data_IF_386368790346
#
_entry.id   IF_386368790346
#
_cell.length_a   1.000
_cell.length_b   1.000
_cell.length_c   1.000
_cell.angle_alpha   90.00
_cell.angle_beta   90.00
_cell.angle_gamma   90.00
#
_symmetry.space_group_name_H-M   'P 1'
#
loop_
_entity.id
_entity.type
_entity.pdbx_description
1 polymer ?
#
# COMPACT_ATOMS: atom_id res chain seq x y z
N UNK A 1 -2.22 -13.58 1.26
CA UNK A 1 -4.04 -13.91 0.41
C UNK A 1 -4.29 -13.07 -0.67
N UNK A 2 -4.01 -13.65 -1.97
CA UNK A 2 -4.26 -12.77 -3.15
C UNK A 2 -5.79 -13.12 -3.68
N UNK A 3 -6.89 -12.43 -3.73
CA UNK A 3 -8.02 -13.46 -3.97
C UNK A 3 -8.58 -12.97 -5.41
N UNK A 4 -9.38 -13.98 -5.78
CA UNK A 4 -9.72 -14.34 -7.03
C UNK A 4 -10.22 -13.50 -7.89
N UNK A 5 -9.95 -13.59 -9.24
CA UNK A 5 -10.41 -12.78 -10.54
C UNK A 5 -12.12 -12.55 -10.98
N UNK A 6 -12.81 -13.70 -10.52
CA UNK A 6 -14.09 -13.35 -10.55
C UNK A 6 -15.27 -12.03 -9.63
N UNK A 7 -13.98 -11.18 -8.99
CA UNK A 7 -14.82 -10.07 -8.43
C UNK A 7 -14.38 -8.61 -9.20
N UNK A 8 -15.48 -7.85 -9.82
CA UNK A 8 -15.01 -6.93 -10.84
C UNK A 8 -13.75 -6.17 -10.58
N UNK A 9 -13.33 -5.95 -11.05
CA UNK A 9 -12.09 -4.72 -10.94
C UNK A 9 -11.37 -3.90 -9.88
N UNK A 10 -10.97 -4.10 -9.29
CA UNK A 10 -10.39 -3.45 -7.95
C UNK A 10 -10.41 -1.58 -8.12
N UNK A 11 -10.17 -1.55 -7.03
CA UNK A 11 -9.82 0.04 -6.68
C UNK A 11 -7.99 -0.06 -7.04
N UNK A 12 -7.79 0.59 -8.15
CA UNK A 12 -6.57 0.48 -8.10
C UNK A 12 -6.06 2.43 -7.67
N UNK A 13 -4.99 2.40 -6.30
CA UNK A 13 -4.30 3.34 -5.82
C UNK A 13 -3.06 3.48 -6.32
N UNK A 14 -2.32 5.15 -6.97
CA UNK A 14 -1.27 5.56 -7.25
C UNK A 14 -1.21 6.93 -7.17
N UNK A 15 -0.26 7.35 -7.15
CA UNK A 15 0.15 8.67 -7.81
C UNK A 15 -0.14 9.07 -9.10
N UNK A 16 -0.39 10.47 -9.53
CA UNK A 16 -0.61 11.33 -10.25
C UNK A 16 0.66 11.06 -11.72
N UNK A 17 1.76 10.51 -11.25
CA UNK A 17 2.75 10.09 -12.28
C UNK A 17 1.96 8.80 -12.95
N UNK A 18 1.65 7.74 -12.27
CA UNK A 18 1.12 6.91 -13.06
C UNK A 18 -0.36 7.01 -13.97
N UNK A 19 -0.96 8.39 -14.13
CA UNK A 19 -2.21 8.84 -14.71
C UNK A 19 -1.80 9.27 -16.41
N UNK A 20 -1.29 8.30 -17.33
CA UNK A 20 -0.98 8.44 -18.56
C UNK A 20 -2.30 7.84 -19.01
N UNK A 21 -2.81 8.67 -20.30
CA UNK A 21 -4.30 7.96 -21.03
C UNK A 21 -3.76 6.57 -21.45
N UNK A 22 -3.03 5.82 -22.12
CA UNK A 22 -2.27 4.28 -21.94
C UNK A 22 -2.88 3.69 -20.52
N UNK A 23 -2.52 3.95 -19.12
CA UNK A 23 -2.82 3.56 -18.12
C UNK A 23 -4.74 3.99 -17.54
N UNK A 24 -5.11 4.82 -18.19
CA UNK A 24 -6.76 5.05 -17.90
C UNK A 24 -7.83 3.76 -18.71
N UNK A 25 -7.12 3.92 -20.28
CA UNK A 25 -7.23 3.07 -21.31
C UNK A 25 -7.45 1.51 -20.30
N UNK A 26 -6.19 1.06 -20.26
CA UNK A 26 -6.04 -0.52 -19.26
C UNK A 26 -6.86 -0.55 -18.04
N UNK A 27 -6.82 0.79 -17.47
CA UNK A 27 -7.92 0.62 -16.24
C UNK A 27 -9.58 0.52 -16.83
N UNK A 28 -10.17 1.18 -17.80
CA UNK A 28 -11.31 0.78 -18.08
C UNK A 28 -11.77 -0.76 -18.68
N UNK A 29 -11.07 -0.81 -19.43
CA UNK A 29 -10.10 -2.11 -20.41
C UNK A 29 -10.48 -3.33 -19.37
N UNK A 30 -9.94 -3.23 -18.12
CA UNK A 30 -9.82 -4.64 -17.15
C UNK A 30 -11.19 -4.10 -15.92
N UNK A 31 -11.86 -3.37 -16.34
CA UNK A 31 -12.82 -2.91 -15.42
C UNK A 31 -12.51 -2.36 -13.68
N UNK A 32 -11.82 -1.87 -13.45
CA UNK A 32 -10.94 -1.25 -12.59
C UNK A 32 -11.29 0.06 -12.18
N UNK A 33 -11.99 0.37 -11.09
CA UNK A 33 -12.25 1.52 -10.27
C UNK A 33 -10.72 2.80 -10.15
N UNK A 34 -10.46 3.66 -10.68
CA UNK A 34 -8.90 4.32 -10.74
C UNK A 34 -9.20 5.14 -9.60
N UNK A 35 -8.40 4.87 -8.26
CA UNK A 35 -8.48 5.97 -7.21
C UNK A 35 -6.99 6.63 -7.53
N UNK A 36 -6.44 6.90 -8.60
CA UNK A 36 -5.07 7.71 -9.02
C UNK A 36 -5.64 9.20 -8.65
N UNK A 37 -4.53 9.65 -7.95
CA UNK A 37 -4.49 10.99 -7.90
C UNK A 37 -4.05 11.92 -9.14
N UNK A 38 -5.28 12.98 -8.72
CA UNK A 38 -5.29 14.43 -9.97
C UNK A 38 -4.34 14.98 -9.61
N UNK A 39 -3.65 15.59 -10.64
CA UNK A 39 -2.27 16.72 -10.37
C UNK A 39 -3.34 18.41 -11.01
N UNK A 40 -2.69 18.94 -10.48
CA UNK A 40 -2.58 20.42 -11.34
C UNK A 40 -2.16 20.52 -12.61
N UNK A 41 -1.72 21.01 -13.23
CA UNK A 41 -0.97 21.51 -14.68
C UNK A 41 -1.10 23.36 -14.73
N UNK A 42 0.37 23.78 -15.62
CA UNK A 42 0.08 24.85 -15.76
C UNK A 42 -1.01 25.39 -16.57
N UNK A 43 -2.08 26.32 -16.37
CA UNK A 43 -3.09 26.74 -16.63
C UNK A 43 -4.39 26.16 -16.36
N UNK A 44 -4.15 24.70 -15.42
CA UNK A 44 -5.53 23.87 -15.81
C UNK A 44 -5.68 23.50 -13.83
N UNK A 45 -5.88 24.41 -13.09
CA UNK A 45 -5.62 24.29 -11.75
C UNK A 45 -7.31 23.04 -11.63
N UNK A 46 -6.80 22.49 -10.24
CA UNK A 46 -7.59 21.67 -9.86
C UNK A 46 -9.36 22.21 -9.29
N UNK A 47 -10.56 21.43 -10.23
CA UNK A 47 -11.67 21.69 -9.45
C UNK A 47 -11.52 21.22 -8.45
N UNK A 48 -12.57 21.90 -7.62
CA UNK A 48 -13.42 21.88 -6.10
C UNK A 48 -13.58 20.25 -6.27
N UNK A 49 -14.52 19.74 -6.56
CA UNK A 49 -14.77 18.24 -6.84
C UNK A 49 -13.57 17.20 -7.20
N UNK A 50 -11.98 17.56 -7.57
CA UNK A 50 -11.40 17.18 -8.07
C UNK A 50 -10.42 17.16 -6.38
N UNK A 51 -9.92 18.27 -6.01
CA UNK A 51 -9.50 18.70 -4.86
C UNK A 51 -10.35 18.03 -3.34
N UNK A 52 -11.40 17.18 -3.36
CA UNK A 52 -12.08 16.83 -2.49
C UNK A 52 -11.47 15.05 -2.59
N UNK A 53 -12.07 14.73 -4.10
CA UNK A 53 -11.38 13.42 -4.40
C UNK A 53 -9.95 12.94 -4.12
N UNK A 54 -8.82 14.01 -4.12
CA UNK A 54 -7.31 13.73 -3.80
C UNK A 54 -7.65 13.63 -2.50
N UNK A 55 -8.29 14.55 -1.86
CA UNK A 55 -8.25 14.62 -0.08
C UNK A 55 -8.55 13.00 0.89
N UNK A 56 -9.68 12.23 -0.19
CA UNK A 56 -10.15 11.08 0.18
C UNK A 56 -9.07 10.09 -0.21
N UNK A 57 -8.09 10.64 -1.27
CA UNK A 57 -6.79 9.88 -1.16
C UNK A 57 -5.78 9.74 -0.60
N UNK A 58 -5.78 10.88 -0.12
CA UNK A 58 -4.72 11.42 0.40
C UNK A 58 -4.68 10.53 1.91
N UNK A 59 -5.54 10.40 2.54
CA UNK A 59 -6.27 9.94 3.94
C UNK A 59 -5.56 8.27 3.36
N UNK A 60 -5.83 7.79 2.67
CA UNK A 60 -4.80 6.01 2.74
C UNK A 60 -3.70 6.35 2.50
N UNK A 61 -3.30 7.22 1.22
CA UNK A 61 -1.97 7.76 1.21
C UNK A 61 -0.91 7.53 2.46
N UNK A 62 -1.41 8.66 3.46
CA UNK A 62 -1.03 9.19 4.73
C UNK A 62 -0.73 7.99 5.29
N UNK A 63 -1.51 6.75 5.21
CA UNK A 63 -0.91 5.04 5.85
C UNK A 63 0.13 4.86 5.48
N UNK A 64 0.82 5.30 4.30
CA UNK A 64 2.24 4.24 3.66
C UNK A 64 2.97 5.14 3.67
N UNK A 65 2.56 6.44 4.02
CA UNK A 65 3.71 7.11 3.90
C UNK A 65 5.22 6.91 5.01
N UNK A 66 4.80 6.67 5.92
CA UNK A 66 5.84 6.17 7.55
C UNK A 66 6.60 5.60 7.18
N UNK A 67 5.77 4.33 6.04
CA UNK A 67 6.67 2.89 5.59
C UNK A 67 7.42 3.11 4.61
N UNK A 68 7.60 4.39 3.50
CA UNK A 68 8.26 4.45 2.53
C UNK A 68 9.22 5.45 3.15
N UNK A 69 9.27 6.15 4.55
CA UNK A 69 9.92 7.11 4.78
C UNK A 69 11.09 5.92 6.05
N UNK A 70 10.61 5.18 6.50
CA UNK A 70 11.80 4.77 7.53
C UNK A 70 11.95 3.50 6.61
N UNK A 71 11.80 2.90 5.11
CA UNK A 71 12.61 1.85 4.27
C UNK A 71 13.71 3.27 3.92
N UNK A 72 13.28 4.85 3.25
CA UNK A 72 14.09 5.68 2.77
C UNK A 72 15.37 5.83 4.06
N UNK A 73 15.24 6.35 4.74
CA UNK A 73 16.18 6.75 5.62
C UNK A 73 16.65 5.46 6.47
N UNK A 74 16.19 4.83 7.26
CA UNK A 74 16.33 3.35 8.07
C UNK A 74 17.30 2.28 7.39
N UNK A 75 16.10 1.54 6.19
CA UNK A 75 16.96 0.68 5.22
C UNK A 75 17.78 1.16 4.39
N UNK A 76 18.34 1.77 3.71
CA UNK A 76 19.31 2.33 2.79
C UNK A 76 18.73 2.49 1.61
N UNK A 77 18.12 3.20 1.48
CA UNK A 77 16.84 3.33 0.55
C UNK A 77 15.60 1.94 0.16
N UNK A 78 14.70 2.75 -1.35
CA UNK A 78 13.92 1.38 -1.66
C UNK A 78 13.80 0.85 -2.26
N UNK A 79 15.22 1.17 -2.68
CA UNK A 79 15.79 0.41 -4.49
C UNK A 79 17.04 -0.54 -3.54
N UNK A 80 16.41 -1.93 -4.25
CA UNK A 80 17.46 -3.37 -3.76
C UNK A 80 18.25 -3.23 -5.16
N UNK A 81 19.36 -3.60 -5.73
CA UNK A 81 20.31 -4.01 -6.53
C UNK A 81 20.74 -5.64 -5.58
N UNK A 82 20.83 -6.55 -6.95
CA UNK A 82 21.15 -7.63 -6.73
C UNK A 82 21.07 -9.02 -7.54
N UNK A 83 21.90 -9.38 -7.88
CA UNK A 83 22.41 -10.76 -9.03
C UNK A 83 20.78 -11.53 -8.99
N UNK A 84 20.12 -11.34 -9.84
CA UNK A 84 18.77 -12.39 -10.07
C UNK A 84 17.55 -11.81 -9.78
N UNK A 85 16.88 -11.81 -10.17
CA UNK A 85 15.44 -11.55 -9.93
C UNK A 85 14.68 -12.07 -8.37
N UNK A 86 14.81 -13.00 -8.75
CA UNK A 86 14.67 -13.99 -7.26
C UNK A 86 14.95 -13.53 -6.28
N UNK A 87 16.23 -13.16 -6.02
CA UNK A 87 17.25 -12.59 -4.94
C UNK A 87 16.15 -11.39 -4.39
N UNK A 88 16.44 -10.30 -5.16
CA UNK A 88 15.69 -8.64 -5.23
C UNK A 88 14.28 -8.85 -4.74
N UNK A 89 13.39 -10.23 -5.32
CA UNK A 89 12.12 -10.22 -4.45
C UNK A 89 12.16 -10.64 -3.40
N UNK A 90 13.37 -11.55 -2.74
CA UNK A 90 13.29 -11.81 -1.23
C UNK A 90 13.78 -10.58 -0.70
N UNK A 91 15.23 -10.19 -1.11
CA UNK A 91 15.03 -9.01 -0.50
C UNK A 91 13.81 -7.93 0.50
N UNK A 92 13.19 -7.39 -0.99
CA UNK A 92 12.14 -6.46 -1.02
C UNK A 92 10.72 -7.17 0.35
N UNK A 93 10.79 -8.58 0.24
CA UNK A 93 9.90 -9.13 1.28
C UNK A 93 10.63 -9.31 2.96
N UNK A 94 12.18 -9.10 3.12
CA UNK A 94 12.74 -9.06 3.79
C UNK A 94 12.64 -7.36 4.38
N UNK A 95 12.36 -6.30 3.35
CA UNK A 95 12.33 -5.07 3.92
C UNK A 95 10.93 -4.74 4.56
N UNK A 96 10.33 -5.44 4.19
CA UNK A 96 8.29 -5.52 4.42
C UNK A 96 8.59 -6.21 6.05
N UNK A 97 9.01 -7.18 6.31
CA UNK A 97 9.36 -7.82 7.03
C UNK A 97 10.04 -6.83 8.31
N UNK A 98 11.11 -6.87 8.24
CA UNK A 98 11.72 -5.62 8.98
C UNK A 98 10.78 -4.53 9.14
N UNK A 99 10.50 -3.82 8.59
CA UNK A 99 9.64 -2.77 9.00
C UNK A 99 8.57 -3.05 9.78
N UNK A 100 7.54 -4.27 9.45
CA UNK A 100 6.41 -5.04 10.24
C UNK A 100 6.82 -4.36 11.88
N UNK A 101 8.24 -5.64 11.84
CA UNK A 101 8.67 -5.88 13.27
C UNK A 101 8.80 -4.79 14.16
N UNK A 102 9.93 -3.74 13.53
CA UNK A 102 9.98 -2.48 13.64
C UNK A 102 8.58 -1.61 14.47
N UNK A 103 7.55 -1.63 13.43
CA UNK A 103 6.28 -1.10 13.59
C UNK A 103 5.11 -1.35 14.96
N UNK A 104 5.06 -2.91 14.81
CA UNK A 104 4.86 -3.59 15.67
C UNK A 104 5.51 -3.23 17.00
N UNK A 105 7.13 -3.26 17.69
CA UNK A 105 7.92 -2.65 18.38
C UNK A 105 6.99 -1.77 19.18
N UNK A 106 7.47 -0.63 18.21
CA UNK A 106 6.70 0.65 18.34
C UNK A 106 5.55 0.98 19.20
N UNK A 107 4.18 0.31 18.31
CA UNK A 107 3.36 0.05 18.79
C UNK A 107 2.97 -0.46 19.87
N UNK A 108 3.90 -0.89 20.63
CA UNK A 108 3.63 -1.94 22.18
C UNK A 108 4.07 -1.08 22.86
N UNK A 109 5.29 -0.25 22.11
CA UNK A 109 6.07 0.75 23.41
C UNK A 109 5.25 1.66 23.52
N UNK A 110 4.08 2.20 22.37
CA UNK A 110 3.28 3.48 22.57
C UNK A 110 1.94 2.77 23.39
N UNK A 111 1.72 1.84 23.64
CA UNK A 111 0.65 1.04 24.09
C UNK A 111 -0.83 1.32 23.78
N UNK A 112 -0.26 1.57 21.90
CA UNK A 112 -1.82 1.47 21.20
C UNK A 112 -1.83 -0.07 20.73
N UNK A 113 -1.08 -0.98 20.69
CA UNK A 113 -1.22 -2.62 20.55
C UNK A 113 -0.55 -3.06 21.54
N UNK A 114 -1.23 -4.62 21.75
CA UNK A 114 -0.77 -5.59 22.68
C UNK A 114 -1.31 -7.01 21.84
N UNK A 115 -0.21 -7.89 21.99
CA UNK A 115 -0.31 -9.22 21.94
C UNK A 115 -1.28 -9.75 22.87
N UNK A 116 -2.52 -9.38 22.94
CA UNK A 116 -3.25 -10.71 24.19
C UNK A 116 -3.08 -11.35 23.34
N UNK A 117 -3.07 -12.49 24.06
CA UNK A 117 -2.05 -13.96 23.80
C UNK A 117 -3.62 -14.57 23.17
N UNK A 118 -3.58 -14.54 21.89
CA UNK A 118 -4.66 -15.62 20.83
C UNK A 118 -4.42 -16.76 21.48
N UNK A 119 -4.75 -17.48 22.70
CA UNK A 119 -4.95 -18.83 23.48
C UNK A 119 -5.81 -19.53 22.34
N UNK A 120 -4.49 -20.36 21.96
CA UNK A 120 -5.47 -21.93 20.32
C UNK A 120 -6.67 -21.90 21.39
N UNK A 121 -7.21 -21.62 19.96
CA UNK A 121 -9.00 -22.00 20.64
C UNK A 121 -9.64 -22.92 20.72
N UNK A 122 -9.78 -23.49 22.05
CA UNK A 122 -9.95 -24.47 22.73
C UNK A 122 -10.87 -25.54 21.27
N UNK A 123 -10.43 -26.68 21.63
CA UNK A 123 -10.83 -27.69 20.65
C UNK A 123 -11.83 -28.49 21.34
N UNK A 124 -12.99 -27.86 20.80
CA UNK A 124 -14.25 -28.85 21.31
C UNK A 124 -14.58 -30.07 20.79
N UNK A 125 -13.81 -31.12 21.21
CA UNK A 125 -14.15 -32.44 21.24
C UNK A 125 -15.67 -32.46 20.74
N UNK A 126 -15.32 -32.50 19.18
CA UNK A 126 -17.25 -33.53 18.80
C UNK A 126 -17.67 -34.94 19.53
N UNK A 127 -18.62 -35.17 19.64
CA UNK A 127 -19.23 -36.24 20.42
C UNK A 127 -18.93 -37.29 19.44
#
# INVERSE_FOLDING_TARGET
MLRDEATGGKQVWADSAYRSGEQKQRLKDSRHSSRIHERAYRDTPLTEAQELSNTEKSRVRARVEPVFGAMENDMGGIFLRGIGAARVVVGVGLMNLTYNLKRIETLIRLKVFDFDRIGAPVMRSIP
#
